data_IF_602880530054
#
_entry.id   IF_602880530054
#
_cell.length_a   1.000
_cell.length_b   1.000
_cell.length_c   1.000
_cell.angle_alpha   90.00
_cell.angle_beta   90.00
_cell.angle_gamma   90.00
#
_symmetry.space_group_name_H-M   'P 1'
#
loop_
_entity.id
_entity.type
_entity.pdbx_description
1 polymer ?
#
# COMPACT_ATOMS: atom_id res chain seq x y z
N UNK A 1 14.26 10.65 -21.52
CA UNK A 1 15.00 11.56 -20.33
C UNK A 1 15.32 11.11 -19.27
N UNK A 2 16.16 10.47 -18.12
CA UNK A 2 15.88 9.79 -17.32
C UNK A 2 15.81 10.60 -16.09
N UNK A 3 14.64 11.02 -15.24
CA UNK A 3 14.48 11.72 -14.53
C UNK A 3 14.83 11.05 -12.87
N UNK A 4 15.72 11.57 -12.51
CA UNK A 4 15.96 10.91 -11.01
C UNK A 4 15.88 11.64 -9.88
N UNK A 5 15.09 10.59 -8.82
CA UNK A 5 14.21 11.83 -7.88
C UNK A 5 14.34 11.75 -6.46
N UNK A 6 14.72 12.36 -5.67
CA UNK A 6 15.46 12.13 -4.28
C UNK A 6 13.87 11.95 -3.83
N UNK A 7 13.98 11.31 -2.39
CA UNK A 7 13.53 10.96 -1.39
C UNK A 7 11.74 12.21 -1.31
N UNK A 8 12.34 12.85 -0.88
CA UNK A 8 11.82 14.54 -0.62
C UNK A 8 11.17 14.56 -1.88
N UNK A 9 11.73 14.83 -2.95
CA UNK A 9 10.70 15.17 -4.66
C UNK A 9 10.33 14.08 -4.96
N UNK A 10 10.33 12.89 -4.60
CA UNK A 10 9.01 11.69 -4.59
C UNK A 10 7.79 11.82 -4.47
N UNK A 11 8.13 11.94 -2.73
CA UNK A 11 7.26 12.43 -1.86
C UNK A 11 6.55 13.08 -2.29
N UNK A 12 6.50 14.67 -2.75
CA UNK A 12 6.42 15.92 -3.45
C UNK A 12 4.81 15.11 -4.45
N UNK A 13 5.96 14.29 -5.36
CA UNK A 13 5.45 14.35 -6.76
C UNK A 13 4.16 13.19 -6.66
N UNK A 14 4.22 12.32 -5.38
CA UNK A 14 3.43 11.53 -5.50
C UNK A 14 2.24 11.85 -4.13
N UNK A 15 2.76 12.56 -3.62
CA UNK A 15 1.68 12.83 -2.09
C UNK A 15 1.76 11.89 -1.10
N UNK A 16 3.22 10.83 -1.02
CA UNK A 16 3.54 9.81 -0.54
C UNK A 16 4.33 10.29 0.82
N UNK A 17 4.28 9.64 1.88
CA UNK A 17 5.12 10.05 3.34
C UNK A 17 6.49 9.60 3.04
N UNK A 18 7.50 10.29 3.30
CA UNK A 18 9.01 9.49 3.11
C UNK A 18 8.82 8.22 3.78
N UNK A 19 8.42 7.80 5.29
CA UNK A 19 7.69 6.91 5.46
C UNK A 19 7.56 5.74 4.94
N UNK A 20 6.57 5.85 3.99
CA UNK A 20 5.78 5.25 3.30
C UNK A 20 6.74 4.83 2.27
N UNK A 21 7.48 5.28 1.76
CA UNK A 21 8.27 5.11 0.58
C UNK A 21 9.73 4.20 1.32
N UNK A 22 10.25 4.69 2.46
CA UNK A 22 11.54 3.32 3.28
C UNK A 22 10.82 2.30 3.28
N UNK A 23 9.26 2.20 3.83
CA UNK A 23 8.62 1.04 4.40
C UNK A 23 8.11 0.19 2.66
N UNK A 24 8.49 0.24 1.53
CA UNK A 24 8.53 0.23 0.53
C UNK A 24 9.59 -0.31 -0.48
N UNK A 25 10.75 0.15 -0.08
CA UNK A 25 11.79 -0.43 -0.06
C UNK A 25 11.93 -1.32 1.23
N UNK A 26 11.91 -1.63 2.23
CA UNK A 26 12.25 -2.47 3.38
C UNK A 26 11.15 -3.62 2.70
N UNK A 27 9.88 -3.23 2.06
CA UNK A 27 9.10 -4.77 1.85
C UNK A 27 9.81 -5.07 0.75
N UNK A 28 10.72 -4.90 0.17
CA UNK A 28 11.04 -5.25 -1.07
C UNK A 28 10.42 -5.12 -2.23
N UNK A 29 9.31 -3.92 -2.40
CA UNK A 29 8.68 -3.47 -3.24
C UNK A 29 9.65 -2.83 -4.64
N UNK A 30 10.39 -1.94 -3.63
CA UNK A 30 11.70 -1.01 -4.52
C UNK A 30 12.54 -1.82 -4.62
N UNK A 31 13.13 -2.56 -5.90
CA UNK A 31 14.47 -3.05 -5.51
C UNK A 31 15.71 -2.28 -5.87
N UNK A 32 16.89 -2.71 -5.34
CA UNK A 32 18.24 -1.55 -5.92
C UNK A 32 18.31 -2.16 -7.40
N UNK A 33 18.77 -0.83 -8.05
CA UNK A 33 19.06 -0.99 -9.81
C UNK A 33 18.16 -1.23 -10.24
N UNK A 34 16.67 -1.01 -9.74
CA UNK A 34 15.75 -1.53 -10.75
C UNK A 34 14.80 0.26 -10.74
N UNK A 35 14.37 -0.13 -9.48
CA UNK A 35 13.23 0.92 -8.87
C UNK A 35 14.03 2.22 -8.49
N UNK A 36 15.18 2.05 -7.50
CA UNK A 36 16.23 3.43 -7.32
C UNK A 36 17.33 2.53 -6.99
N UNK A 37 18.51 3.47 -6.70
CA UNK A 37 19.89 3.49 -6.64
C UNK A 37 20.19 4.47 -5.47
N UNK A 38 21.28 3.93 -4.91
CA UNK A 38 22.35 4.57 -3.76
C UNK A 38 23.51 5.37 -3.88
N UNK A 39 23.93 6.20 -4.47
CA UNK A 39 25.14 6.79 -4.61
C UNK A 39 26.11 6.47 -3.75
N UNK A 40 25.46 6.80 -2.80
CA UNK A 40 25.97 7.14 -0.83
C UNK A 40 25.02 6.65 0.04
N UNK A 41 25.22 6.09 0.95
CA UNK A 41 24.64 5.57 2.09
C UNK A 41 23.59 6.33 2.57
N UNK A 42 23.56 7.63 2.63
CA UNK A 42 22.90 9.08 2.63
C UNK A 42 21.67 9.42 1.84
N UNK A 43 22.09 8.65 0.64
CA UNK A 43 21.20 9.55 -0.30
C UNK A 43 20.47 8.31 -1.35
N UNK A 44 19.00 8.07 -1.19
CA UNK A 44 18.60 7.50 -2.04
C UNK A 44 17.99 8.06 -3.33
N UNK A 45 18.24 7.67 -4.66
CA UNK A 45 17.62 8.53 -6.19
C UNK A 45 16.91 7.18 -6.79
N UNK A 46 15.54 7.56 -6.78
CA UNK A 46 14.33 7.11 -7.55
C UNK A 46 14.79 7.14 -8.81
N UNK A 47 14.25 6.02 -9.78
CA UNK A 47 13.91 5.78 -11.22
C UNK A 47 12.62 6.61 -11.19
N UNK A 48 12.19 7.94 -11.91
CA UNK A 48 10.89 8.20 -12.01
C UNK A 48 10.07 7.36 -13.01
N UNK A 49 10.82 6.46 -14.19
CA UNK A 49 10.03 6.05 -15.16
C UNK A 49 9.52 4.59 -14.36
N UNK A 50 10.46 3.88 -13.88
CA UNK A 50 9.94 2.75 -13.10
C UNK A 50 9.23 2.76 -12.00
N UNK A 51 9.33 4.34 -10.94
CA UNK A 51 8.25 4.05 -10.57
C UNK A 51 6.81 4.80 -11.04
N UNK A 52 6.88 5.50 -11.96
CA UNK A 52 5.37 5.49 -12.68
C UNK A 52 4.92 4.50 -13.10
N UNK A 53 5.85 3.80 -14.12
CA UNK A 53 5.70 2.20 -14.38
C UNK A 53 4.89 1.39 -13.37
N UNK A 54 5.34 1.26 -12.10
CA UNK A 54 4.70 0.59 -10.96
C UNK A 54 3.57 0.98 -10.25
N UNK A 55 3.16 2.46 -9.96
CA UNK A 55 1.97 2.78 -10.08
C UNK A 55 1.04 2.64 -11.13
N UNK A 56 0.85 3.17 -12.04
CA UNK A 56 0.55 2.77 -13.31
C UNK A 56 -0.19 0.86 -13.61
N UNK A 57 0.80 0.13 -12.29
CA UNK A 57 0.61 -1.64 -12.77
C UNK A 57 0.86 -1.98 -14.12
N UNK A 58 0.72 -3.30 -13.65
CA UNK A 58 0.59 -4.07 -14.96
C UNK A 58 -0.44 -3.30 -15.70
N UNK A 59 -0.49 -2.61 -16.88
CA UNK A 59 -1.18 -2.34 -17.60
C UNK A 59 -1.74 -3.89 -18.10
N UNK A 60 -2.56 -4.69 -17.62
CA UNK A 60 -3.21 -5.65 -18.67
C UNK A 60 -3.97 -5.03 -19.54
N UNK A 61 -3.20 -4.90 -20.60
CA UNK A 61 -3.72 -5.03 -21.89
C UNK A 61 -4.57 -5.89 -22.28
N UNK A 62 -4.88 -6.88 -22.04
CA UNK A 62 -5.54 -8.16 -22.33
C UNK A 62 -6.77 -7.88 -20.74
N UNK A 63 -7.75 -6.80 -20.64
CA UNK A 63 -8.95 -6.69 -19.86
C UNK A 63 -10.02 -7.09 -21.52
N UNK A 64 -10.12 -8.09 -22.12
CA UNK A 64 -10.89 -8.66 -23.18
C UNK A 64 -12.01 -9.51 -21.63
N UNK A 65 -12.86 -8.49 -22.18
CA UNK A 65 -14.39 -8.49 -21.42
C UNK A 65 -14.95 -9.63 -21.85
N UNK A 66 -15.51 -10.12 -21.77
CA UNK A 66 -16.52 -11.42 -22.00
C UNK A 66 -17.62 -11.05 -21.56
N UNK A 67 -18.39 -9.66 -21.66
CA UNK A 67 -19.87 -9.51 -21.13
C UNK A 67 -20.46 -11.05 -21.01
N UNK A 68 -20.73 -11.34 -19.99
CA UNK A 68 -22.00 -12.66 -19.87
C UNK A 68 -22.93 -11.64 -18.21
N UNK A 69 -23.86 -11.58 -19.23
CA UNK A 69 -25.07 -10.94 -18.57
C UNK A 69 -25.55 -11.98 -17.80
N UNK A 70 -25.32 -12.46 -16.25
CA UNK A 70 -26.38 -13.69 -15.81
C UNK A 70 -26.32 -13.15 -14.52
N UNK A 71 -26.88 -11.71 -13.63
CA UNK A 71 -28.87 -12.42 -13.27
C UNK A 71 -28.21 -13.47 -12.51
N UNK A 72 -28.14 -13.52 -11.18
CA UNK A 72 -28.98 -13.63 -10.31
C UNK A 72 -29.01 -12.29 -8.52
N UNK A 73 -30.31 -11.80 -8.65
CA UNK A 73 -30.05 -11.38 -7.35
C UNK A 73 -30.25 -12.48 -6.41
N UNK A 74 -30.07 -12.63 -4.99
CA UNK A 74 -30.61 -12.57 -3.87
C UNK A 74 -29.61 -12.30 -2.93
N UNK A 75 -30.90 -11.16 -2.01
CA UNK A 75 -31.21 -10.97 -0.76
C UNK A 75 -31.00 -12.02 0.59
N UNK A 76 -30.27 -12.37 1.11
CA UNK A 76 -30.58 -12.72 2.22
C UNK A 76 -29.86 -11.84 3.90
N UNK A 77 -30.23 -11.88 4.86
CA UNK A 77 -30.34 -11.81 6.00
C UNK A 77 -28.85 -13.16 6.90
N UNK A 78 -29.20 -11.73 8.28
CA UNK A 78 -28.43 -12.51 9.67
C UNK A 78 -26.74 -12.37 9.33
N UNK A 79 -26.22 -11.42 10.57
CA UNK A 79 -25.75 -10.97 12.25
C UNK A 79 -24.61 -13.07 12.03
N UNK A 80 -22.95 -12.53 12.43
CA UNK A 80 -22.68 -13.10 13.49
C UNK A 80 -22.27 -12.59 14.55
N UNK A 81 -22.43 -13.00 16.04
CA UNK A 81 -22.14 -12.60 17.64
C UNK A 81 -21.09 -12.85 17.28
N UNK A 82 -19.68 -12.11 18.35
CA UNK A 82 -18.88 -11.53 19.01
C UNK A 82 -18.14 -10.55 19.79
N UNK A 83 -18.47 -11.08 20.90
CA UNK A 83 -17.93 -9.96 22.29
C UNK A 83 -16.51 -9.73 22.37
N UNK A 84 -15.77 -9.04 22.79
CA UNK A 84 -15.08 -8.89 24.14
C UNK A 84 -15.59 -7.64 24.65
N UNK A 85 -15.64 -7.97 25.92
CA UNK A 85 -15.09 -7.88 27.34
C UNK A 85 -14.66 -6.21 27.52
N UNK A 86 -15.70 -5.62 28.37
CA UNK A 86 -15.09 -4.72 29.22
C UNK A 86 -15.20 -4.61 30.71
N UNK A 87 -13.75 -3.93 31.20
CA UNK A 87 -13.37 -3.72 32.62
C UNK A 87 -14.28 -3.94 34.01
N UNK A 88 -13.77 -4.91 34.75
CA UNK A 88 -13.28 -3.49 36.31
C UNK A 88 -13.37 -4.96 37.54
N UNK A 89 -12.17 -5.23 38.34
CA UNK A 89 -12.44 -5.44 39.17
C UNK A 89 -13.07 -4.88 40.31
N UNK A 90 -14.22 -5.44 41.26
CA UNK A 90 -14.95 -4.85 42.16
C UNK A 90 -13.60 -5.27 43.21
N UNK A 91 -13.46 -4.17 43.67
CA UNK A 91 -12.55 -4.24 45.13
C UNK A 91 -13.45 -4.32 46.56
N UNK A 92 -13.76 -5.48 46.87
CA UNK A 92 -14.75 -5.17 48.43
C UNK A 92 -13.70 -4.91 49.56
N UNK A 93 -14.11 -4.22 50.17
CA UNK A 93 -13.14 -4.13 51.30
C UNK A 93 -13.87 -4.14 52.58
N UNK A 94 -13.46 -5.31 53.32
CA UNK A 94 -14.63 -5.74 54.53
C UNK A 94 -13.44 -4.49 55.85
N UNK A 95 -14.48 -4.36 56.09
CA UNK A 95 -14.25 -3.10 57.91
C UNK A 95 -15.53 -3.96 58.73
#
# INVERSE_FOLDING_TARGET
MEEYLTVDELSLKIKYSKQSLYNLIYKKTFILGKHYFKPTPKKILFKWPEIQAWIEGPSDSNNAIPANKSARQNTCSQKPEGKPTQDTPSSSINI
#
